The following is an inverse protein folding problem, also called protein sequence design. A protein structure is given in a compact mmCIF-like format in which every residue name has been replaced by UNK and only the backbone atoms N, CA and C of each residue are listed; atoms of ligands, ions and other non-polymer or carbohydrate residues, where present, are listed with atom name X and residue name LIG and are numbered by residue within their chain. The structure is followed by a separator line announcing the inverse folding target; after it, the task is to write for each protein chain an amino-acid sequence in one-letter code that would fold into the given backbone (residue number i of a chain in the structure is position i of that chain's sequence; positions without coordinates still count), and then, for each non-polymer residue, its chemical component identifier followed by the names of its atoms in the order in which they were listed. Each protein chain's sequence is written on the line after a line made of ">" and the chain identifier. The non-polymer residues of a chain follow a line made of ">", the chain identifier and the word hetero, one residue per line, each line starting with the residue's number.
data_IF_639132522953
#
_entry.id   IF_639132522953
#
_cell.length_a   1.000
_cell.length_b   1.000
_cell.length_c   1.000
_cell.angle_alpha   90.00
_cell.angle_beta   90.00
_cell.angle_gamma   90.00
#
_symmetry.space_group_name_H-M   'P 1'
#
loop_
_entity.id
_entity.type
_entity.pdbx_description
1 polymer ?
#
# COMPACT_ATOMS: atom_id res chain seq x y z
N UNK A 1 -16.99 18.23 -0.84
CA UNK A 1 -17.06 17.41 -2.04
C UNK A 1 -15.32 17.27 -2.75
N UNK A 2 -14.55 17.99 -2.74
CA UNK A 2 -12.83 18.03 -2.80
C UNK A 2 -12.54 17.23 -2.33
N UNK A 3 -12.35 17.23 -1.39
CA UNK A 3 -11.83 16.90 -0.02
C UNK A 3 -12.14 15.55 -0.34
N UNK A 4 -13.53 14.74 -0.26
CA UNK A 4 -13.81 13.46 -0.19
C UNK A 4 -13.61 12.47 -1.45
N UNK A 5 -13.37 13.75 -2.80
CA UNK A 5 -12.46 12.76 -4.20
C UNK A 5 -11.13 12.88 -3.77
N UNK A 6 -10.37 13.42 -3.45
CA UNK A 6 -9.46 13.91 -3.08
C UNK A 6 -8.40 12.09 -1.88
N UNK A 7 -9.70 12.00 -1.27
CA UNK A 7 -9.63 11.01 -0.40
C UNK A 7 -9.91 9.74 -1.05
N UNK A 8 -10.57 9.92 -2.21
CA UNK A 8 -10.94 8.93 -2.60
C UNK A 8 -9.95 8.19 -3.70
N UNK A 9 -9.71 9.33 -4.60
CA UNK A 9 -8.34 9.33 -5.80
C UNK A 9 -7.23 8.89 -4.89
N UNK A 10 -7.16 9.48 -4.12
CA UNK A 10 -5.53 8.78 -3.20
C UNK A 10 -6.03 7.06 -2.65
N UNK A 11 -6.49 6.95 -2.16
CA UNK A 11 -7.30 5.62 -1.56
C UNK A 11 -7.36 4.73 -2.92
N UNK A 12 -7.77 4.99 -3.96
CA UNK A 12 -7.46 4.11 -5.15
C UNK A 12 -6.16 3.97 -5.79
N UNK A 13 -5.47 4.65 -6.02
CA UNK A 13 -4.13 5.12 -6.46
C UNK A 13 -3.06 4.17 -5.29
N UNK A 14 -2.95 4.01 -3.69
CA UNK A 14 -2.75 3.54 -3.03
C UNK A 14 -3.27 2.14 -3.03
N UNK A 15 -4.24 1.59 -3.69
CA UNK A 15 -4.38 0.02 -3.44
C UNK A 15 -3.68 -0.27 -4.60
N UNK A 16 -3.68 0.27 -5.75
CA UNK A 16 -3.28 -0.20 -6.65
C UNK A 16 -1.50 -0.57 -6.34
N UNK A 17 -0.63 0.47 -5.44
CA UNK A 17 0.97 0.44 -5.36
C UNK A 17 0.99 -0.80 -4.16
N UNK A 18 0.07 -1.06 -3.20
CA UNK A 18 0.17 -1.57 -2.46
C UNK A 18 0.00 -3.10 -3.24
N UNK A 19 -0.90 -3.08 -3.60
CA UNK A 19 -1.66 -4.97 -4.87
C UNK A 19 -0.09 -4.92 -5.38
N UNK A 20 0.34 -4.14 -6.48
CA UNK A 20 1.69 -4.47 -6.88
C UNK A 20 2.86 -4.81 -6.08
N UNK A 21 3.26 -4.17 -5.05
CA UNK A 21 3.88 -4.38 -3.86
C UNK A 21 3.83 -5.77 -3.37
N UNK A 22 2.99 -6.66 -3.25
CA UNK A 22 2.23 -7.36 -2.63
C UNK A 22 2.66 -8.76 -3.23
N UNK A 23 2.29 -8.74 -4.63
CA UNK A 23 2.29 -9.85 -5.75
C UNK A 23 3.70 -9.75 -5.87
N UNK A 24 4.43 -8.48 -6.57
CA UNK A 24 5.93 -8.91 -6.40
C UNK A 24 6.51 -9.29 -5.26
N UNK A 25 6.64 -9.18 -4.23
CA UNK A 25 7.27 -9.59 -2.83
C UNK A 25 6.70 -11.20 -2.34
N UNK A 26 5.57 -11.46 -3.08
CA UNK A 26 4.70 -13.22 -2.86
C UNK A 26 5.51 -13.85 -3.57
N UNK A 27 5.69 -13.27 -5.16
CA UNK A 27 5.70 -14.13 -5.85
C UNK A 27 8.05 -14.17 -5.94
N UNK A 28 8.19 -13.35 -5.55
CA UNK A 28 9.86 -13.57 -4.69
C UNK A 28 9.65 -14.42 -3.51
N UNK A 29 9.18 -14.38 -2.65
CA UNK A 29 8.79 -15.37 -2.05
C UNK A 29 8.96 -16.42 -2.06
N UNK A 30 8.27 -17.09 -2.69
CA UNK A 30 7.68 -18.64 -3.42
C UNK A 30 8.65 -19.15 -4.05
N UNK A 31 9.34 -17.89 -5.16
CA UNK A 31 10.36 -18.54 -6.06
C UNK A 31 11.91 -18.83 -5.24
N UNK A 32 12.27 -18.05 -3.84
CA UNK A 32 12.91 -18.44 -2.79
C UNK A 32 12.52 -20.04 -1.95
N UNK A 33 11.62 -20.30 -1.91
CA UNK A 33 10.57 -21.28 -1.45
C UNK A 33 11.34 -22.48 -2.08
N UNK A 34 10.77 -22.14 -3.69
CA UNK A 34 10.98 -23.17 -4.49
C UNK A 34 12.76 -23.31 -4.97
N UNK A 35 13.80 -23.14 -4.18
CA UNK A 35 14.96 -22.94 -4.18
C UNK A 35 15.64 -22.61 -5.51
N UNK A 36 14.70 -21.26 -5.98
CA UNK A 36 15.22 -20.62 -7.10
C UNK A 36 16.78 -19.64 -6.29
N UNK A 37 17.89 -19.67 -7.38
CA UNK A 37 18.58 -18.13 -6.87
C UNK A 37 17.91 -16.86 -7.64
N UNK A 38 17.28 -15.99 -6.99
CA UNK A 38 16.68 -14.65 -7.52
C UNK A 38 17.67 -13.62 -7.23
N UNK A 39 18.31 -12.51 -8.00
CA UNK A 39 19.15 -11.77 -8.10
C UNK A 39 17.72 -10.69 -7.77
N UNK A 40 18.44 -9.08 -7.63
CA UNK A 40 17.58 -8.12 -7.73
C UNK A 40 16.74 -7.92 -6.50
N UNK A 41 16.59 -8.28 -5.36
CA UNK A 41 16.51 -7.89 -4.21
C UNK A 41 16.46 -6.41 -3.64
N UNK A 42 17.94 -6.04 -4.00
CA UNK A 42 18.16 -4.55 -3.96
C UNK A 42 16.90 -3.55 -5.33
N UNK A 43 16.81 -4.05 -5.99
CA UNK A 43 15.45 -3.34 -7.33
C UNK A 43 13.97 -3.65 -6.20
N UNK A 44 13.56 -4.49 -5.16
CA UNK A 44 12.62 -4.69 -4.74
C UNK A 44 12.82 -3.93 -3.74
N UNK A 45 13.40 -3.54 -2.70
CA UNK A 45 13.59 -2.89 -1.95
C UNK A 45 14.11 -1.65 -1.88
N UNK A 46 14.12 -1.12 -3.02
CA UNK A 46 14.10 0.48 -4.06
C UNK A 46 12.92 0.33 -4.22
N UNK A 47 11.99 -0.30 -4.56
CA UNK A 47 10.84 -0.62 -5.20
C UNK A 47 9.68 -0.11 -4.04
N UNK A 48 10.28 -0.82 -2.87
CA UNK A 48 9.34 -0.73 -1.73
C UNK A 48 9.40 0.62 -1.16
N UNK A 49 10.69 1.00 -1.29
CA UNK A 49 11.35 2.51 -0.66
C UNK A 49 10.39 3.84 -1.55
N UNK A 50 10.42 3.69 -2.76
CA UNK A 50 9.36 4.47 -3.31
C UNK A 50 8.00 4.58 -3.31
N UNK A 51 7.49 3.60 -3.45
CA UNK A 51 6.33 3.43 -3.01
C UNK A 51 5.72 3.80 -1.42
N UNK A 52 6.56 3.73 -0.77
CA UNK A 52 6.42 4.35 0.69
C UNK A 52 6.85 5.70 0.87
N UNK A 53 7.44 6.17 -0.29
CA UNK A 53 7.11 7.62 -0.03
C UNK A 53 6.26 8.29 -0.96
N UNK A 54 5.67 7.94 -1.90
CA UNK A 54 4.73 8.12 -2.83
C UNK A 54 3.13 7.74 -1.84
N UNK A 55 3.24 7.30 -0.91
CA UNK A 55 2.30 6.48 -0.02
C UNK A 55 2.29 7.73 0.89
N UNK A 56 3.16 8.27 1.30
CA UNK A 56 3.43 9.14 2.45
C UNK A 56 3.17 10.51 1.56
N UNK A 57 3.33 10.99 0.70
CA UNK A 57 3.19 12.20 -0.24
C UNK A 57 1.15 12.46 -0.04
N UNK A 58 1.02 10.96 -0.97
CA UNK A 58 -0.71 10.87 -0.82
C UNK A 58 -1.34 11.30 0.27
N UNK A 59 -0.98 10.30 1.54
CA UNK A 59 -1.75 10.24 2.80
C UNK A 59 -1.26 11.97 3.38
N UNK A 60 -0.51 12.76 2.93
CA UNK A 60 -0.40 14.25 3.56
C UNK A 60 -1.13 15.23 2.73
N UNK A 61 -1.44 14.77 1.32
CA UNK A 61 -1.44 15.30 0.39
C UNK A 61 -3.43 15.47 0.68
N UNK A 62 -3.90 14.35 0.59
CA UNK A 62 -5.00 14.20 1.14
C UNK A 62 -5.50 14.64 2.45
N UNK A 63 -4.35 14.49 3.57
CA UNK A 63 -4.86 14.80 5.09
C UNK A 63 -5.74 13.72 5.55
N UNK A 64 -5.64 12.31 5.40
CA UNK A 64 -5.84 11.30 5.85
C UNK A 64 -5.88 10.83 6.56
N UNK A 65 -6.24 10.50 8.03
CA UNK A 65 -5.15 9.69 9.22
C UNK A 65 -5.52 8.48 8.74
N UNK A 66 -6.22 7.77 8.26
CA UNK A 66 -6.54 6.40 7.79
C UNK A 66 -5.03 6.55 7.15
N UNK A 67 -5.28 7.56 5.53
CA UNK A 67 -4.17 6.85 5.08
C UNK A 67 -2.72 7.16 5.10
N UNK A 68 -2.74 7.79 6.20
CA UNK A 68 -1.18 7.89 6.73
C UNK A 68 -1.14 7.00 7.94
N UNK A 69 -1.56 6.06 8.34
CA UNK A 69 -1.89 5.01 9.33
C UNK A 69 -0.76 3.76 7.91
N UNK A 70 -1.84 4.08 7.08
CA UNK A 70 -1.45 2.74 5.84
C UNK A 70 0.00 3.06 5.49
N UNK A 71 0.23 4.31 5.43
CA UNK A 71 1.65 4.33 4.70
C UNK A 71 2.75 4.21 5.78
N UNK A 72 2.34 4.15 7.28
CA UNK A 72 3.43 3.61 8.53
C UNK A 72 3.26 1.77 8.16
N UNK A 73 2.09 1.43 8.21
CA UNK A 73 2.27 -0.17 8.40
C UNK A 73 2.95 -0.36 6.69
N UNK A 74 2.74 -0.13 5.68
CA UNK A 74 3.66 -0.23 4.72
C UNK A 74 5.52 0.20 4.78
N UNK A 75 5.76 0.58 5.77
CA UNK A 75 7.15 1.09 6.08
C UNK A 75 7.18 0.02 6.53
N UNK A 76 6.50 -0.38 7.91
CA UNK A 76 6.93 -1.17 8.75
C UNK A 76 7.22 -2.78 7.50
N UNK A 77 6.70 -2.99 6.40
CA UNK A 77 6.44 -3.64 5.77
C UNK A 77 8.14 -3.85 5.32
N UNK A 78 8.61 -2.60 4.92
CA UNK A 78 9.70 -2.58 3.99
C UNK A 78 10.68 -2.81 4.93
N UNK A 79 10.70 -2.43 6.11
CA UNK A 79 12.13 -2.82 7.09
C UNK A 79 11.68 -4.68 7.25
N UNK A 80 10.73 -4.83 7.48
CA UNK A 80 10.62 -6.36 7.24
C UNK A 80 11.36 -7.31 6.33
N UNK A 81 10.71 -6.74 4.98
CA UNK A 81 11.50 -7.03 3.61
C UNK A 81 13.04 -6.69 3.55
N UNK A 82 13.95 -6.08 3.90
CA UNK A 82 14.89 -5.66 4.28
C UNK A 82 15.63 -6.42 5.45
N UNK A 83 15.21 -6.85 6.52
CA UNK A 83 15.59 -8.15 7.15
C UNK A 83 15.75 -9.62 6.68
N UNK A 84 14.95 -9.63 5.46
CA UNK A 84 14.54 -10.75 5.11
C UNK A 84 13.25 -11.41 5.21
N UNK A 85 12.59 -11.21 5.94
CA UNK A 85 10.99 -11.16 6.89
C UNK A 85 10.16 -10.80 5.84
N UNK A 86 9.94 -11.60 4.52
CA UNK A 86 9.51 -11.61 3.66
C UNK A 86 7.60 -11.71 4.05
N UNK A 87 7.37 -13.11 4.82
CA UNK A 87 6.14 -13.32 4.91
C UNK A 87 5.44 -12.57 5.70
N UNK A 88 5.92 -11.62 7.15
CA UNK A 88 5.68 -11.31 7.65
C UNK A 88 5.40 -9.68 7.12
N UNK A 89 6.25 -9.50 6.40
CA UNK A 89 6.17 -7.82 5.31
C UNK A 89 4.91 -8.01 4.29
N UNK A 90 4.33 -9.14 3.66
CA UNK A 90 3.08 -9.60 2.74
C UNK A 90 2.13 -9.10 3.63
N UNK A 91 2.52 -9.56 4.78
CA UNK A 91 1.17 -10.03 5.92
C UNK A 91 0.68 -8.30 6.53
N UNK A 92 2.08 -7.55 6.75
CA UNK A 92 1.92 -6.29 6.61
C UNK A 92 1.12 -5.10 5.20
N UNK A 93 1.42 -6.12 4.36
CA UNK A 93 1.21 -5.11 3.20
C UNK A 93 -0.52 -4.99 3.13
N UNK A 94 -0.87 -6.55 3.49
CA UNK A 94 -2.26 -6.43 3.27
C UNK A 94 -3.13 -6.04 4.55
N UNK A 95 -2.36 -5.61 5.14
CA UNK A 95 -2.99 -5.05 6.46
C UNK A 95 -3.22 -3.65 6.53
N UNK A 96 -2.03 -3.00 5.12
CA UNK A 96 -2.08 -1.48 5.02
C UNK A 96 -3.65 -1.80 3.92
N UNK A 97 -3.48 -2.63 2.75
CA UNK A 97 -4.05 -2.76 1.70
C UNK A 97 -6.02 -2.19 2.35
N UNK A 98 -6.00 -3.45 3.66
CA UNK A 98 -7.29 -3.15 4.02
C UNK A 98 -7.92 -2.18 4.27
N UNK A 99 -6.87 -1.18 5.14
CA UNK A 99 -6.98 -0.13 5.55
C UNK A 99 -7.78 1.04 4.39
N UNK A 100 -6.42 0.85 3.59
CA UNK A 100 -7.32 2.07 2.11
C UNK A 100 -8.22 1.98 1.55
N UNK A 101 -8.16 0.18 1.22
CA UNK A 101 -9.84 -0.41 0.81
C UNK A 101 -11.06 -0.02 1.75
N UNK A 102 -11.21 0.13 2.81
CA UNK A 102 -11.86 0.52 3.80
C UNK A 102 -12.18 2.03 3.57
N UNK A 103 -10.85 3.01 2.98
CA UNK A 103 -10.96 4.69 3.23
C UNK A 103 -11.35 4.87 1.89
N UNK A 104 -11.28 4.13 1.11
CA UNK A 104 -11.94 3.91 -0.36
C UNK A 104 -13.31 3.90 -0.38
N UNK A 105 -13.88 3.05 -0.16
CA UNK A 105 -15.41 2.74 -0.06
C UNK A 105 -16.32 3.60 1.26
N UNK A 106 -15.66 4.48 2.37
CA UNK A 106 -16.05 5.44 2.95
C UNK A 106 -15.98 6.58 2.09
N UNK A 107 -15.06 6.94 1.24
CA UNK A 107 -15.02 8.27 0.45
C UNK A 107 -16.12 8.30 -0.49
N UNK A 108 -16.38 7.00 -1.37
CA UNK A 108 -16.53 7.15 -1.83
C UNK A 108 -18.43 6.91 -1.93
N UNK A 109 -18.93 6.45 -0.81
CA UNK A 109 -20.39 6.17 -0.02
C UNK A 109 -20.91 7.99 0.18
N UNK A 110 -19.94 8.76 0.43
CA UNK A 110 -20.21 9.96 0.90
C UNK A 110 -20.30 10.85 -0.20
N UNK A 111 -19.55 10.62 -1.17
CA UNK A 111 -19.90 11.03 -2.70
C UNK A 111 -20.83 10.85 -3.52
N UNK A 112 -21.51 9.80 -3.38
CA UNK A 112 -22.67 8.98 -4.02
C UNK A 112 -23.98 9.95 -2.96
N UNK A 113 -24.11 9.92 -1.86
CA UNK A 113 -25.12 10.19 -0.90
C UNK A 113 -25.30 12.01 -1.35
N UNK A 114 -24.18 12.32 -1.63
CA UNK A 114 -23.90 13.76 -2.17
C UNK A 114 -24.56 14.22 -3.34
N UNK A 115 -24.75 13.22 -4.52
CA UNK A 115 -25.07 13.28 -5.99
C UNK A 115 -26.88 12.72 -5.69
N UNK A 116 -27.25 12.26 -4.78
CA UNK A 116 -28.71 11.87 -4.78
C UNK A 116 -29.37 13.17 -3.76
N UNK A 117 -28.98 13.97 -3.40
CA UNK A 117 -29.76 15.43 -3.49
C UNK A 117 -29.37 16.14 -3.94
#
# INVERSE_FOLDING_TARGET
>A
MIRDVDKYCGSERMKTLLILSSSILLWYHSSLKEGKELGGMDVLLWLMEYIGNEMYLISTTTGSTILKHAASIFREAAEMATSGNLENAVTRISEALSRVTTQADYSLRKLEKKSEG
#
